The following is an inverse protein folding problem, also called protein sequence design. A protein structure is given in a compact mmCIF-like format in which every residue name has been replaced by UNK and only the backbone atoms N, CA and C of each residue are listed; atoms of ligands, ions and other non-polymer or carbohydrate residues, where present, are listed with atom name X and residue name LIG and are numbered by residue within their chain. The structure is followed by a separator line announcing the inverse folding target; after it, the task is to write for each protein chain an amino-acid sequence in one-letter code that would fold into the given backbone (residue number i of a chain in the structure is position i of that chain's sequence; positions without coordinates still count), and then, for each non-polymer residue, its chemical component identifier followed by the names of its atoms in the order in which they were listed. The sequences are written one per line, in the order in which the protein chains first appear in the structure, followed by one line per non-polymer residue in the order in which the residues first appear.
data_IF_038484948476
#
_entry.id   IF_038484948476
#
_cell.length_a   1.000
_cell.length_b   1.000
_cell.length_c   1.000
_cell.angle_alpha   90.00
_cell.angle_beta   90.00
_cell.angle_gamma   90.00
#
_symmetry.space_group_name_H-M   'P 1'
#
loop_
_entity.id
_entity.type
_entity.pdbx_description
1 polymer ?
#
# COMPACT_ATOMS: atom_id res chain seq x y z
N UNK A 1 1.51 -13.71 0.41
CA UNK A 1 0.36 -14.12 -0.91
C UNK A 1 -0.82 -14.58 -0.47
N UNK A 2 -0.97 -16.20 0.10
CA UNK A 2 -2.12 -16.99 -0.13
C UNK A 2 -2.95 -16.10 1.31
N UNK A 3 -2.04 -15.53 2.53
CA UNK A 3 -3.09 -14.87 3.31
C UNK A 3 -3.48 -13.38 2.85
N UNK A 4 -2.46 -12.53 2.36
CA UNK A 4 -3.59 -11.65 1.86
C UNK A 4 -4.44 -11.73 0.70
N UNK A 5 -3.87 -12.76 -0.45
CA UNK A 5 -5.41 -13.24 -0.73
C UNK A 5 -7.24 -13.31 -0.06
N UNK A 6 -6.59 -14.04 1.23
CA UNK A 6 -7.33 -14.47 2.11
C UNK A 6 -8.48 -12.73 2.74
N UNK A 7 -7.24 -12.11 3.35
CA UNK A 7 -7.68 -10.88 3.79
C UNK A 7 -8.59 -10.02 3.05
N UNK A 8 -8.09 -9.61 1.55
CA UNK A 8 -9.21 -9.68 0.07
C UNK A 8 -10.04 -9.84 -0.18
N UNK A 9 -10.32 -11.25 0.15
CA UNK A 9 -11.52 -12.10 -0.63
C UNK A 9 -12.74 -11.76 0.89
N UNK A 10 -12.21 -11.69 2.09
CA UNK A 10 -13.00 -11.53 3.41
C UNK A 10 -13.79 -9.84 3.18
N UNK A 11 -12.59 -8.75 2.85
CA UNK A 11 -12.73 -7.58 2.42
C UNK A 11 -14.07 -7.35 1.76
N UNK A 12 -13.67 -8.02 0.38
CA UNK A 12 -14.64 -7.84 -1.06
C UNK A 12 -16.12 -8.14 -0.74
N UNK A 13 -16.22 -9.65 -0.16
CA UNK A 13 -17.34 -9.91 0.55
C UNK A 13 -18.38 -9.28 1.57
N UNK A 14 -17.53 -8.99 2.28
CA UNK A 14 -18.23 -8.19 3.38
C UNK A 14 -18.38 -6.89 3.63
N UNK A 15 -17.52 -5.79 2.80
CA UNK A 15 -17.41 -4.39 2.87
C UNK A 15 -17.84 -3.89 1.74
N UNK A 16 -17.77 -4.47 0.04
CA UNK A 16 -18.20 -4.31 -1.27
C UNK A 16 -19.44 -6.04 -1.36
N UNK A 17 -19.78 -6.38 -0.65
CA UNK A 17 -20.81 -7.54 -1.37
C UNK A 17 -21.07 -8.26 -2.29
N UNK A 18 -19.71 -8.74 -2.86
CA UNK A 18 -19.02 -9.42 -3.82
C UNK A 18 -19.47 -11.06 -3.24
N UNK A 19 -20.16 -11.62 -4.28
CA UNK A 19 -20.15 -13.50 -3.63
C UNK A 19 -19.11 -13.98 -3.94
N UNK A 20 -18.71 -15.13 -3.37
CA UNK A 20 -17.05 -15.91 -3.26
C UNK A 20 -17.00 -16.38 -4.61
N UNK A 21 -17.81 -16.61 -5.55
CA UNK A 21 -17.54 -16.95 -6.89
C UNK A 21 -16.97 -15.88 -7.86
N UNK A 22 -17.12 -14.38 -7.37
CA UNK A 22 -17.10 -13.10 -8.13
C UNK A 22 -15.39 -13.10 -7.80
N UNK A 23 -14.76 -13.59 -6.17
CA UNK A 23 -13.43 -13.01 -6.06
C UNK A 23 -12.28 -13.54 -6.68
N UNK A 24 -12.37 -13.63 -7.56
CA UNK A 24 -11.01 -14.67 -8.41
C UNK A 24 -9.71 -14.16 -8.16
N UNK A 25 -8.88 -15.20 -7.69
CA UNK A 25 -7.29 -14.73 -7.67
C UNK A 25 -6.55 -14.01 -8.59
N UNK A 26 -7.17 -14.29 -9.91
CA UNK A 26 -6.36 -13.97 -11.08
C UNK A 26 -6.78 -12.34 -10.68
N UNK A 27 -7.64 -11.30 -10.37
CA UNK A 27 -8.20 -10.12 -10.34
C UNK A 27 -7.67 -9.57 -9.09
N UNK A 28 -7.08 -10.28 -7.96
CA UNK A 28 -6.51 -10.23 -6.98
C UNK A 28 -4.68 -9.72 -7.43
N UNK A 29 -4.30 -10.80 -7.94
CA UNK A 29 -2.82 -10.46 -8.90
C UNK A 29 -3.04 -9.55 -9.64
N UNK A 30 -4.18 -9.32 -10.65
CA UNK A 30 -4.22 -8.52 -11.66
C UNK A 30 -3.73 -6.76 -11.13
N UNK A 31 -4.77 -6.63 -9.69
CA UNK A 31 -4.93 -5.44 -9.40
C UNK A 31 -4.34 -4.67 -8.37
N UNK A 32 -3.60 -6.30 -7.40
CA UNK A 32 -3.23 -5.54 -6.58
C UNK A 32 -1.64 -6.14 -6.28
N UNK A 33 -1.17 -6.80 -6.85
CA UNK A 33 0.31 -7.71 -7.42
C UNK A 33 1.06 -7.31 -8.49
N UNK A 34 0.10 -7.00 -9.08
CA UNK A 34 0.74 -7.22 -10.75
C UNK A 34 1.01 -5.54 -10.89
N UNK A 35 2.49 -4.60 -10.70
CA UNK A 35 2.45 -3.53 -10.80
C UNK A 35 2.91 -3.13 -12.19
N UNK A 36 2.56 -2.20 -12.84
CA UNK A 36 2.82 -1.56 -14.24
C UNK A 36 4.24 -0.47 -14.08
N UNK A 37 4.55 -0.36 -12.45
CA UNK A 37 6.00 0.48 -12.45
C UNK A 37 7.11 -0.41 -13.05
N UNK A 38 8.07 -0.11 -14.00
CA UNK A 38 9.45 -1.10 -14.08
C UNK A 38 9.94 -0.33 -12.83
N UNK A 39 10.50 -0.85 -12.37
CA UNK A 39 11.86 -0.62 -11.22
C UNK A 39 12.72 -0.66 -11.69
N UNK A 40 12.97 1.15 -12.75
CA UNK A 40 14.52 1.30 -13.45
C UNK A 40 15.37 1.42 -12.03
N UNK A 41 16.76 1.04 -12.14
CA UNK A 41 17.31 0.78 -11.07
C UNK A 41 18.50 1.84 -11.08
N UNK A 42 17.73 2.71 -12.22
CA UNK A 42 18.25 4.13 -12.45
C UNK A 42 18.80 5.07 -11.29
N UNK A 43 17.45 5.26 -10.45
CA UNK A 43 17.24 6.41 -9.74
C UNK A 43 17.57 6.63 -8.68
N UNK A 44 17.87 4.99 -7.87
CA UNK A 44 18.80 5.14 -6.29
C UNK A 44 20.05 4.53 -6.54
N UNK A 45 21.05 5.26 -6.64
CA UNK A 45 22.38 4.70 -6.77
C UNK A 45 22.26 4.11 -4.96
N UNK A 46 22.33 2.88 -4.88
CA UNK A 46 22.30 2.35 -3.51
C UNK A 46 23.77 2.40 -2.64
N UNK A 47 23.89 3.82 -1.87
CA UNK A 47 24.82 3.65 -1.31
C UNK A 47 25.06 2.45 -0.62
N UNK A 48 26.21 1.88 -0.65
CA UNK A 48 27.23 0.98 -0.07
C UNK A 48 26.79 0.58 1.22
N UNK A 49 25.78 -0.28 1.93
CA UNK A 49 25.65 -0.38 3.65
C UNK A 49 23.98 0.45 3.56
N UNK A 50 23.34 1.08 2.49
CA UNK A 50 22.20 1.47 3.23
C UNK A 50 20.86 0.29 2.22
N UNK A 51 19.95 -0.21 3.39
CA UNK A 51 19.10 -1.40 3.18
C UNK A 51 17.95 -0.41 2.85
N UNK A 52 17.86 1.11 2.11
CA UNK A 52 16.61 1.26 1.15
C UNK A 52 15.94 0.20 0.07
N UNK A 53 14.79 0.01 0.50
CA UNK A 53 13.60 -0.65 -0.19
C UNK A 53 14.01 0.29 -2.20
N UNK A 54 14.10 0.00 -3.26
CA UNK A 54 14.16 0.13 -4.92
C UNK A 54 12.91 1.48 -5.00
N UNK A 55 12.88 1.59 -5.91
CA UNK A 55 11.17 2.00 -6.72
C UNK A 55 10.74 1.08 -6.74
N UNK A 56 9.54 1.01 -6.75
CA UNK A 56 7.93 -0.23 -7.12
C UNK A 56 7.03 -0.16 -5.78
N UNK A 57 6.24 -0.90 -6.15
CA UNK A 57 5.03 -1.10 -5.75
C UNK A 57 5.26 -2.48 -4.25
N UNK A 58 5.01 -2.20 -3.17
CA UNK A 58 5.18 -2.64 -1.96
C UNK A 58 3.35 -3.22 -1.22
N UNK A 59 3.46 -3.96 -0.39
CA UNK A 59 2.69 -4.29 0.51
C UNK A 59 3.36 -4.42 1.74
N UNK A 60 2.45 -2.87 2.27
CA UNK A 60 2.77 -2.55 3.68
C UNK A 60 1.29 -3.81 4.93
N UNK A 61 2.23 -4.53 5.46
CA UNK A 61 1.43 -5.66 5.99
C UNK A 61 1.18 -4.86 7.56
N UNK A 62 0.14 -5.20 8.04
CA UNK A 62 -0.52 -4.87 9.44
C UNK A 62 -0.46 -6.11 10.31
N UNK A 63 0.15 -6.57 11.04
CA UNK A 63 0.11 -7.59 11.78
C UNK A 63 -0.02 -7.59 12.92
N UNK A 64 -1.41 -8.08 13.43
CA UNK A 64 -1.68 -8.25 15.15
C UNK A 64 -1.07 -9.05 16.13
N UNK A 65 -0.11 -8.77 17.05
CA UNK A 65 0.81 -9.44 17.85
C UNK A 65 1.53 -10.30 17.41
N UNK A 66 2.19 -10.08 16.10
CA UNK A 66 2.90 -10.77 15.11
C UNK A 66 2.68 -12.06 14.72
N UNK A 67 0.97 -12.37 14.88
CA UNK A 67 0.70 -13.81 14.61
C UNK A 67 -0.32 -13.79 13.24
N UNK A 68 -1.26 -12.68 13.50
CA UNK A 68 -2.32 -12.21 12.76
C UNK A 68 -2.12 -11.11 12.00
N UNK A 69 -2.16 -11.53 10.19
CA UNK A 69 -2.55 -10.31 9.00
C UNK A 69 -3.83 -9.40 9.09
N UNK A 70 -3.83 -8.59 9.82
CA UNK A 70 -5.22 -7.93 9.59
C UNK A 70 -5.61 -6.38 8.58
N UNK A 71 -4.14 -6.13 8.09
CA UNK A 71 -4.66 -5.30 7.10
C UNK A 71 -3.49 -5.60 5.86
N UNK A 72 -3.99 -4.99 4.89
CA UNK A 72 -2.78 -4.36 3.88
C UNK A 72 -2.96 -3.51 3.15
N UNK A 73 -2.15 -2.32 2.99
CA UNK A 73 -1.89 -1.11 2.39
C UNK A 73 -1.07 -1.11 0.90
N UNK A 74 -1.45 -1.62 0.24
CA UNK A 74 -0.87 -0.83 -1.36
C UNK A 74 0.27 -0.01 -1.62
N UNK A 75 1.63 0.59 -1.92
CA UNK A 75 2.04 1.79 -1.59
C UNK A 75 3.26 1.33 -2.73
N UNK A 76 3.39 2.99 -3.73
CA UNK A 76 4.09 2.78 -4.43
C UNK A 76 5.44 3.70 -4.11
N UNK A 77 6.12 3.77 -4.03
CA UNK A 77 7.72 4.17 -3.89
C UNK A 77 8.50 4.83 -4.71
N UNK A 78 7.98 5.96 -5.42
CA UNK A 78 8.42 6.62 -6.50
C UNK A 78 9.40 7.59 -5.94
N UNK A 79 10.56 8.63 -7.16
CA UNK A 79 11.44 9.25 -6.81
C UNK A 79 10.47 10.76 -6.49
N UNK A 80 10.85 11.07 -5.34
CA UNK A 80 10.25 12.17 -4.87
C UNK A 80 8.80 11.85 -4.22
N UNK A 81 8.32 11.22 -4.20
CA UNK A 81 6.52 10.62 -3.82
C UNK A 81 6.48 9.41 -3.23
N UNK A 82 6.04 9.33 -2.40
CA UNK A 82 4.99 8.02 -2.23
C UNK A 82 3.61 8.16 -1.98
N UNK A 83 3.10 6.66 -2.85
CA UNK A 83 1.73 6.81 -3.01
C UNK A 83 0.79 5.61 -2.32
N UNK A 84 -0.47 5.97 -1.45
CA UNK A 84 -1.35 4.81 -1.15
C UNK A 84 -2.16 4.78 -2.24
N UNK A 85 -2.10 3.24 -2.65
CA UNK A 85 -3.03 3.00 -3.93
C UNK A 85 -3.97 2.18 -3.45
N UNK A 86 -4.37 1.00 -2.42
CA UNK A 86 -5.14 0.94 -1.83
C UNK A 86 -4.92 0.18 -0.36
N UNK A 87 -5.92 -0.04 0.41
CA UNK A 87 -6.19 -0.41 1.59
C UNK A 87 -7.25 -1.63 1.65
N UNK A 88 -6.65 -2.62 2.23
CA UNK A 88 -8.07 -3.84 2.39
C UNK A 88 -7.64 -4.81 4.07
N UNK A 89 -9.06 -4.87 4.85
CA UNK A 89 -8.42 -5.16 6.14
C UNK A 89 -9.42 -6.62 6.28
N UNK A 90 -9.22 -6.93 7.57
CA UNK A 90 -10.12 -8.49 7.53
C UNK A 90 -11.14 -7.42 8.26
N UNK A 91 -13.03 -8.20 8.05
CA UNK A 91 -13.49 -7.28 8.59
C UNK A 91 -13.90 -6.94 10.29
N UNK A 92 -13.24 -8.20 10.84
CA UNK A 92 -13.41 -8.88 12.36
C UNK A 92 -12.76 -7.59 12.88
N UNK A 93 -12.09 -6.78 12.35
CA UNK A 93 -11.21 -6.22 13.11
C UNK A 93 -11.55 -4.22 12.83
N UNK A 94 -12.54 -4.23 12.07
CA UNK A 94 -13.68 -2.91 11.25
C UNK A 94 -13.01 -1.88 12.53
N UNK A 95 -13.43 -2.52 13.95
CA UNK A 95 -13.56 -1.72 15.15
C UNK A 95 -12.52 -0.85 15.47
N UNK A 96 -11.28 -1.21 14.96
CA UNK A 96 -9.63 -0.69 14.94
C UNK A 96 -9.97 0.51 14.27
N UNK A 97 -10.59 0.87 13.29
CA UNK A 97 -10.15 1.89 12.38
C UNK A 97 -9.35 2.21 11.43
N UNK A 98 -8.78 0.44 10.95
CA UNK A 98 -7.61 0.73 10.51
C UNK A 98 -7.60 1.56 9.12
N UNK A 99 -8.49 1.98 8.31
CA UNK A 99 -8.08 3.10 7.90
C UNK A 99 -7.49 4.57 8.23
N UNK A 100 -8.12 5.06 9.20
CA UNK A 100 -7.55 5.82 10.37
C UNK A 100 -6.03 6.14 10.26
N UNK A 101 -5.43 4.53 11.01
CA UNK A 101 -4.33 3.99 11.31
C UNK A 101 -3.66 4.09 10.21
N UNK A 102 -3.59 3.55 8.97
CA UNK A 102 -2.97 3.12 7.75
C UNK A 102 -2.79 4.82 7.77
N UNK A 103 -4.22 6.08 7.29
CA UNK A 103 -3.38 7.30 6.69
C UNK A 103 -2.82 7.70 7.79
N UNK A 104 -2.84 7.36 9.06
CA UNK A 104 -1.72 8.78 9.73
C UNK A 104 -0.40 8.02 9.33
N UNK A 105 -0.09 6.16 9.73
CA UNK A 105 1.25 5.25 9.28
C UNK A 105 1.37 6.15 8.30
N UNK A 106 0.77 6.34 7.06
CA UNK A 106 1.21 6.59 5.98
C UNK A 106 1.96 8.08 5.89
N UNK A 107 1.09 8.78 6.55
CA UNK A 107 1.71 10.44 6.37
C UNK A 107 3.19 10.62 7.01
N UNK A 108 3.43 9.83 8.01
CA UNK A 108 4.31 9.74 9.28
C UNK A 108 5.61 8.88 7.94
N UNK A 109 5.24 8.25 7.36
CA UNK A 109 6.67 7.21 5.99
C UNK A 109 6.40 7.96 5.01
N UNK A 110 5.68 9.18 4.90
CA UNK A 110 5.60 10.02 3.45
C UNK A 110 6.72 11.31 4.19
N UNK A 111 6.71 11.51 4.99
CA UNK A 111 7.56 13.09 6.06
C UNK A 111 8.77 12.33 6.11
N UNK A 112 9.23 11.12 6.88
CA UNK A 112 10.28 10.84 6.69
C UNK A 112 11.24 10.05 5.21
N UNK A 113 10.40 9.96 4.36
CA UNK A 113 10.68 9.86 3.15
C UNK A 113 11.16 10.90 2.11
N UNK A 114 10.65 11.77 2.35
CA UNK A 114 10.82 13.20 1.93
C UNK A 114 12.29 13.98 2.26
N UNK A 115 12.24 13.90 3.42
CA UNK A 115 13.61 14.48 4.64
C UNK A 115 14.32 13.77 4.33
N UNK A 116 14.49 12.52 4.04
CA UNK A 116 16.14 11.55 3.50
C UNK A 116 15.95 11.55 2.20
N UNK A 117 15.26 11.84 0.92
CA UNK A 117 15.02 12.27 -0.25
C UNK A 117 15.92 13.60 -0.46
N UNK A 118 16.58 13.65 -1.59
CA UNK A 118 17.30 14.41 -2.48
C UNK A 118 15.75 15.55 -2.74
N UNK A 119 15.89 16.89 -3.08
CA UNK A 119 14.64 17.35 -3.42
C UNK A 119 14.46 16.96 -4.91
N UNK A 120 13.20 16.55 -4.98
CA UNK A 120 12.90 16.02 -6.45
C UNK A 120 12.80 17.31 -7.31
N UNK A 121 13.78 16.78 -8.84
CA UNK A 121 13.53 18.17 -9.79
C UNK A 121 12.55 18.91 -9.69
N UNK A 122 12.40 20.37 -10.55
CA UNK A 122 11.26 20.80 -10.63
C UNK A 122 10.56 20.78 -11.79
N UNK A 123 9.80 19.52 -11.52
CA UNK A 123 8.62 19.74 -12.69
C UNK A 123 7.39 19.66 -11.91
N UNK A 124 6.46 20.22 -12.70
CA UNK A 124 5.40 21.26 -12.54
C UNK A 124 4.00 20.08 -12.29
N UNK A 125 4.16 18.66 -12.60
CA UNK A 125 3.35 17.78 -12.03
C UNK A 125 3.45 16.44 -11.28
N UNK A 126 3.84 17.26 -9.78
CA UNK A 126 3.73 16.00 -8.32
C UNK A 126 2.76 16.49 -8.28
N UNK A 127 2.10 15.25 -8.03
CA UNK A 127 0.94 15.03 -7.40
C UNK A 127 0.96 15.02 -5.82
N UNK A 128 0.80 15.56 -5.18
CA UNK A 128 0.90 15.77 -3.64
C UNK A 128 0.01 15.46 -2.82
N UNK A 129 0.00 14.01 -2.29
CA UNK A 129 -1.47 13.28 -1.49
C UNK A 129 -2.22 13.18 -2.39
N UNK A 130 -3.09 11.81 -2.74
CA UNK A 130 -4.16 11.25 -3.31
C UNK A 130 -4.47 10.13 -1.57
N UNK A 131 -5.36 10.86 -0.66
CA UNK A 131 -5.72 9.87 -0.14
C UNK A 131 -7.32 9.59 -0.31
N UNK A 132 -7.69 8.36 -0.97
CA UNK A 132 -8.89 8.11 -0.77
C UNK A 132 -8.98 7.32 0.17
N UNK A 133 -9.86 8.41 1.34
CA UNK A 133 -9.83 7.80 2.27
C UNK A 133 -11.57 6.93 1.77
N UNK A 134 -11.58 5.81 0.94
CA UNK A 134 -13.02 5.16 1.10
C UNK A 134 -13.32 5.26 2.54
N UNK A 135 -14.10 5.98 2.55
CA UNK A 135 -14.87 5.79 4.18
C UNK A 135 -16.34 4.95 3.97
N UNK A 136 -16.14 3.44 5.27
CA UNK A 136 -16.73 2.63 4.93
C UNK A 136 -17.78 3.69 5.66
N UNK A 137 -18.77 2.84 4.76
CA UNK A 137 -20.60 3.86 5.19
C UNK A 137 -21.10 2.61 5.88
#
# INVERSE_FOLDING_TARGET
MAAEHKVYADYQMAVHGDSADEVKLSQFLRFLVQSPLVSSDSGRKQKKGEEAPGFGSYHQQYWLDGEKLIAIGVVDLLPGCLSSVYLFYHPDYAFLRLGTYAALRFAHESRVYLALSPPPPRFPFYFRLFLVAVGSA
#
